data_IF_304440880173
#
_entry.id   IF_304440880173
#
_cell.length_a   1.000
_cell.length_b   1.000
_cell.length_c   1.000
_cell.angle_alpha   90.00
_cell.angle_beta   90.00
_cell.angle_gamma   90.00
#
_symmetry.space_group_name_H-M   'P 1'
#
loop_
_entity.id
_entity.type
_entity.pdbx_description
1 polymer ?
#
# COMPACT_ATOMS: atom_id res chain seq x y z
N UNK A 1 -1.81 -8.18 26.02
CA UNK A 1 -1.40 -7.92 25.09
C UNK A 1 -1.22 -8.81 24.23
N UNK A 2 -1.84 -8.64 23.00
CA UNK A 2 -2.52 -9.52 22.00
C UNK A 2 -1.01 -10.90 21.59
N UNK A 3 -1.89 -11.77 21.52
CA UNK A 3 -0.50 -13.26 21.42
C UNK A 3 -0.23 -12.81 19.86
N UNK A 4 0.69 -13.20 18.84
CA UNK A 4 0.79 -13.18 17.81
C UNK A 4 0.21 -14.26 17.06
N UNK A 5 -0.36 -14.04 15.77
CA UNK A 5 -0.78 -15.14 15.12
C UNK A 5 -1.62 -14.40 14.40
N UNK A 6 -2.68 -15.52 13.92
CA UNK A 6 -3.89 -15.09 12.51
C UNK A 6 -5.20 -14.15 13.19
N UNK A 7 -5.38 -13.24 12.99
CA UNK A 7 -6.12 -12.45 13.28
C UNK A 7 -7.67 -13.23 13.37
N UNK A 8 -8.59 -13.29 14.52
CA UNK A 8 -9.64 -14.64 15.14
C UNK A 8 -10.98 -14.45 14.18
N UNK A 9 -10.64 -12.74 13.41
CA UNK A 9 -12.26 -12.77 12.95
C UNK A 9 -12.13 -13.19 11.32
N UNK A 10 -13.49 -14.43 11.30
CA UNK A 10 -13.55 -15.17 10.32
C UNK A 10 -13.74 -13.96 8.99
N UNK A 11 -14.45 -13.27 9.29
CA UNK A 11 -14.59 -11.49 7.98
C UNK A 11 -13.34 -11.41 7.30
N UNK A 12 -12.44 -11.05 8.21
CA UNK A 12 -10.91 -9.83 7.82
C UNK A 12 -10.61 -11.19 6.76
N UNK A 13 -10.39 -12.27 7.81
CA UNK A 13 -9.70 -13.23 7.06
C UNK A 13 -10.41 -14.05 5.29
N UNK A 14 -11.44 -13.91 5.81
CA UNK A 14 -12.44 -14.11 4.05
C UNK A 14 -11.89 -13.05 3.14
N UNK A 15 -11.82 -11.22 3.60
CA UNK A 15 -11.45 -10.27 2.85
C UNK A 15 -10.13 -10.54 2.37
N UNK A 16 -9.12 -11.03 3.32
CA UNK A 16 -7.46 -11.06 2.81
C UNK A 16 -7.66 -12.08 1.89
N UNK A 17 -8.12 -13.21 1.91
CA UNK A 17 -8.20 -14.77 1.16
C UNK A 17 -9.12 -14.58 -0.08
N UNK A 18 -9.83 -13.67 -0.31
CA UNK A 18 -10.47 -12.98 -1.64
C UNK A 18 -9.75 -12.36 -2.54
N UNK A 19 -8.58 -11.81 -2.06
CA UNK A 19 -7.79 -11.26 -2.92
C UNK A 19 -6.54 -11.65 -3.17
N UNK A 20 -6.13 -11.81 -4.47
CA UNK A 20 -4.70 -12.20 -5.04
C UNK A 20 -3.82 -11.93 -4.02
N UNK A 21 -3.45 -10.37 -4.08
CA UNK A 21 -2.68 -9.84 -3.09
C UNK A 21 -3.45 -8.47 -2.35
N UNK A 22 -4.12 -9.12 -1.00
CA UNK A 22 -4.75 -8.29 -0.39
C UNK A 22 -3.90 -6.94 -0.11
N UNK A 23 -4.99 -5.70 -0.54
CA UNK A 23 -4.32 -4.73 -0.58
C UNK A 23 -4.68 -3.78 0.46
N UNK A 24 -4.14 -2.94 1.11
CA UNK A 24 -4.81 -2.09 1.73
C UNK A 24 -4.69 -0.37 1.28
N UNK A 25 -5.21 0.26 0.99
CA UNK A 25 -5.53 1.52 -0.20
C UNK A 25 -6.18 1.07 -1.36
N UNK A 26 -4.98 1.49 -2.63
CA UNK A 26 -5.77 1.22 -4.29
C UNK A 26 -4.99 -0.41 -4.12
N UNK A 27 -5.45 -1.24 -4.68
CA UNK A 27 -5.06 -2.49 -5.79
C UNK A 27 -3.57 -1.82 -5.94
N UNK A 28 -2.69 -3.04 -5.89
CA UNK A 28 -1.35 -3.05 -5.76
C UNK A 28 -0.88 -2.73 -7.59
N UNK A 29 -1.90 -3.43 -8.39
CA UNK A 29 -1.89 -3.31 -10.15
C UNK A 29 -2.01 -2.23 -10.70
N UNK A 30 -2.69 -1.15 -9.78
CA UNK A 30 -3.42 0.17 -10.08
C UNK A 30 -2.30 1.44 -9.61
N UNK A 31 -1.59 1.29 -8.45
CA UNK A 31 -0.70 1.80 -7.51
C UNK A 31 0.37 2.28 -8.29
N UNK A 32 1.07 3.30 -7.56
CA UNK A 32 2.26 3.74 -8.32
C UNK A 32 3.00 4.06 -7.19
N UNK A 33 2.57 4.03 -5.78
CA UNK A 33 3.27 4.13 -4.73
C UNK A 33 3.00 2.96 -3.85
N UNK A 34 4.00 2.14 -3.69
CA UNK A 34 3.67 0.99 -3.03
C UNK A 34 4.69 0.48 -1.68
N UNK A 35 3.71 0.40 -0.20
CA UNK A 35 4.16 0.60 0.96
C UNK A 35 4.59 -0.87 0.96
N UNK A 36 6.08 -1.45 1.43
CA UNK A 36 5.65 -2.94 1.73
C UNK A 36 5.73 -2.96 3.19
N UNK A 37 4.90 -3.70 4.01
CA UNK A 37 5.25 -4.08 5.37
C UNK A 37 5.22 -5.52 5.53
N UNK A 38 5.78 -5.80 7.07
CA UNK A 38 5.78 -7.35 7.00
C UNK A 38 4.48 -8.01 7.34
N UNK A 39 3.50 -7.56 7.88
CA UNK A 39 2.09 -8.29 8.63
C UNK A 39 0.95 -7.20 8.87
N UNK A 40 -0.32 -7.13 8.31
CA UNK A 40 -1.33 -6.42 8.83
C UNK A 40 -2.09 -6.37 10.04
N UNK A 41 -1.39 -5.65 10.96
CA UNK A 41 -1.75 -6.16 12.38
C UNK A 41 -2.81 -5.05 13.35
N UNK A 42 -4.30 -6.17 13.52
CA UNK A 42 -5.19 -5.73 13.77
C UNK A 42 -5.23 -6.03 15.45
N UNK A 43 -5.91 -5.11 16.27
CA UNK A 43 -5.88 -5.82 17.97
C UNK A 43 -7.34 -6.63 17.68
N UNK A 44 -6.95 -7.99 18.67
CA UNK A 44 -7.91 -9.00 18.63
C UNK A 44 -9.25 -7.83 19.69
N UNK A 45 -9.11 -7.18 20.12
CA UNK A 45 -10.15 -6.37 21.09
C UNK A 45 -10.81 -5.55 19.66
N UNK A 46 -10.72 -5.47 18.75
CA UNK A 46 -11.29 -4.59 18.00
C UNK A 46 -12.84 -5.17 17.72
N UNK A 47 -13.09 -6.86 17.98
CA UNK A 47 -13.99 -7.40 17.88
C UNK A 47 -15.25 -7.20 19.42
N UNK A 48 -14.63 -6.22 20.44
CA UNK A 48 -15.81 -5.98 21.05
C UNK A 48 -16.12 -4.60 21.03
N UNK A 49 -16.24 -3.73 19.72
CA UNK A 49 -16.55 -2.49 19.16
C UNK A 49 -17.09 -2.70 17.89
N UNK A 50 -18.22 -3.36 17.45
CA UNK A 50 -18.90 -4.23 16.10
C UNK A 50 -19.07 -2.86 15.04
N UNK A 51 -19.30 -1.74 16.14
CA UNK A 51 -19.25 -0.53 14.61
C UNK A 51 -18.52 0.12 14.06
N UNK A 52 -16.92 0.28 15.11
CA UNK A 52 -16.17 0.30 14.35
C UNK A 52 -15.12 -0.53 13.84
N UNK A 53 -15.17 -1.80 13.62
CA UNK A 53 -14.80 -3.35 13.03
C UNK A 53 -15.77 -2.94 11.83
N UNK A 54 -16.85 -2.28 11.53
CA UNK A 54 -17.14 -2.67 10.15
C UNK A 54 -16.47 -1.31 9.33
N UNK A 55 -15.60 -0.37 10.07
CA UNK A 55 -14.77 0.50 9.26
C UNK A 55 -13.43 -0.08 8.47
N UNK A 56 -13.01 -1.22 9.56
CA UNK A 56 -11.85 -2.06 9.15
C UNK A 56 -13.01 -2.57 7.81
N UNK A 57 -13.60 -3.73 7.83
CA UNK A 57 -14.21 -3.92 6.82
C UNK A 57 -14.43 -3.18 5.40
N UNK A 58 -15.07 -2.10 6.02
CA UNK A 58 -14.88 -0.97 4.60
C UNK A 58 -14.19 -0.62 3.92
N UNK A 59 -13.05 -0.13 5.01
CA UNK A 59 -11.56 -0.33 4.48
C UNK A 59 -10.85 -1.43 3.53
N UNK A 60 -11.16 -2.27 3.97
CA UNK A 60 -10.13 -3.56 2.98
C UNK A 60 -11.61 -3.66 1.77
N UNK A 61 -12.76 -3.45 1.53
CA UNK A 61 -13.44 -3.51 0.83
C UNK A 61 -13.30 -3.07 -0.62
N UNK A 62 -12.96 -1.51 0.36
CA UNK A 62 -12.50 -0.45 -0.87
C UNK A 62 -11.93 1.17 -0.11
N UNK A 63 -10.24 0.72 -0.14
CA UNK A 63 -9.67 1.60 0.58
C UNK A 63 -9.33 3.02 -0.44
N UNK A 64 -9.80 2.86 -1.19
CA UNK A 64 -9.65 4.02 -1.99
C UNK A 64 -10.99 5.13 -1.72
N UNK A 65 -12.07 4.29 -1.79
CA UNK A 65 -13.04 5.06 -1.81
C UNK A 65 -13.65 5.50 -0.23
N UNK A 66 -12.95 4.63 0.91
CA UNK A 66 -12.60 4.91 2.42
C UNK A 66 -11.95 6.15 2.86
N UNK A 67 -10.64 6.38 1.85
CA UNK A 67 -9.84 7.53 1.90
C UNK A 67 -10.48 8.51 1.60
N UNK A 68 -11.13 8.63 0.16
CA UNK A 68 -11.71 9.75 0.14
C UNK A 68 -13.08 10.46 0.85
N UNK A 69 -13.44 9.27 1.15
CA UNK A 69 -14.97 9.56 2.45
C UNK A 69 -14.40 10.03 3.66
N UNK A 70 -13.53 9.30 4.54
CA UNK A 70 -13.03 10.40 5.51
C UNK A 70 -12.22 11.11 5.69
N UNK A 71 -11.31 11.59 4.58
CA UNK A 71 -10.15 12.46 4.35
C UNK A 71 -9.05 11.86 5.72
N UNK A 72 -9.04 10.54 5.66
CA UNK A 72 -8.08 9.83 6.15
C UNK A 72 -7.30 8.20 5.25
N UNK A 73 -6.39 8.15 5.25
CA UNK A 73 -6.05 6.93 5.03
C UNK A 73 -5.99 5.34 5.72
N UNK A 74 -6.60 5.68 6.93
CA UNK A 74 -6.74 4.42 7.52
C UNK A 74 -7.37 4.47 8.98
N UNK A 75 -8.70 3.31 8.94
CA UNK A 75 -9.55 3.11 10.21
C UNK A 75 -8.97 4.06 11.78
N UNK A 76 -7.72 3.48 11.90
CA UNK A 76 -6.76 3.99 13.14
C UNK A 76 -6.83 5.51 13.22
N UNK A 77 -7.38 6.34 12.33
CA UNK A 77 -7.15 7.45 12.44
C UNK A 77 -8.74 8.41 12.33
N UNK A 78 -9.52 7.34 12.22
CA UNK A 78 -11.11 8.01 12.45
C UNK A 78 -10.76 8.32 14.48
N UNK A 79 -11.91 9.40 14.44
CA UNK A 79 -12.20 10.10 15.73
C UNK A 79 -12.62 9.33 16.54
N UNK A 80 -13.45 8.34 16.35
CA UNK A 80 -14.31 7.23 17.05
C UNK A 80 -13.39 5.83 17.54
N UNK A 81 -11.89 5.85 17.16
CA UNK A 81 -11.51 4.45 16.93
C UNK A 81 -11.58 4.33 18.77
N UNK A 82 -12.24 3.16 18.96
CA UNK A 82 -12.12 2.76 20.33
C UNK A 82 -11.16 2.63 21.45
N UNK A 83 -10.12 1.93 21.01
CA UNK A 83 -8.44 1.44 20.94
C UNK A 83 -7.70 2.99 21.41
N UNK A 84 -6.37 2.33 22.84
CA UNK A 84 -5.75 3.47 22.92
C UNK A 84 -4.78 4.28 21.35
N UNK A 85 -4.34 5.09 21.23
CA UNK A 85 -4.24 5.89 20.30
C UNK A 85 -2.63 5.93 20.26
N UNK A 86 -1.81 5.38 21.65
CA UNK A 86 -0.31 5.45 21.50
C UNK A 86 0.53 3.73 21.46
N UNK A 87 -0.69 3.23 21.24
CA UNK A 87 0.26 1.58 20.85
C UNK A 87 -0.41 1.10 19.64
N UNK A 88 0.03 0.19 19.19
CA UNK A 88 -0.38 -0.73 18.31
C UNK A 88 -0.28 0.27 16.81
N UNK A 89 -0.72 -0.20 15.68
CA UNK A 89 -0.81 0.63 14.32
C UNK A 89 -1.03 2.11 14.12
N UNK A 90 -1.61 2.46 15.41
CA UNK A 90 -2.09 4.20 15.32
C UNK A 90 -0.65 4.54 15.32
N UNK A 91 0.58 4.81 16.00
CA UNK A 91 1.74 5.30 15.93
C UNK A 91 1.94 5.45 14.31
N UNK A 92 2.25 4.10 13.36
CA UNK A 92 2.63 4.05 12.26
C UNK A 92 1.93 5.27 11.21
N UNK A 93 0.50 5.15 11.06
CA UNK A 93 -0.39 5.63 10.45
C UNK A 93 -0.63 7.59 10.84
N UNK A 94 -0.44 7.45 12.06
CA UNK A 94 -0.26 8.91 12.64
C UNK A 94 0.95 9.82 11.62
N UNK A 95 2.31 8.64 11.74
CA UNK A 95 3.29 9.06 11.16
C UNK A 95 3.24 9.24 9.40
N UNK A 96 2.95 8.43 8.80
CA UNK A 96 1.81 8.20 7.29
C UNK A 96 1.12 9.76 7.38
N UNK A 97 0.54 10.20 7.85
CA UNK A 97 -0.14 11.53 7.57
C UNK A 97 -0.05 12.13 7.44
N UNK A 98 1.20 12.53 8.64
CA UNK A 98 2.64 13.79 8.13
C UNK A 98 3.32 13.70 7.28
N UNK A 99 3.05 12.83 6.54
CA UNK A 99 3.91 13.29 4.86
C UNK A 99 2.96 14.43 3.94
N UNK A 100 1.54 14.86 4.69
CA UNK A 100 0.49 15.77 3.92
C UNK A 100 0.20 15.10 3.16
N UNK A 101 0.17 13.64 2.53
CA UNK A 101 -0.71 13.20 1.23
C UNK A 101 -2.21 13.25 1.77
N UNK A 102 -2.85 13.94 0.55
CA UNK A 102 -3.99 14.08 0.64
C UNK A 102 -5.12 12.68 0.08
N UNK A 103 -6.77 12.81 0.60
CA UNK A 103 -7.38 12.07 -0.75
C UNK A 103 -6.82 12.07 -2.41
N UNK A 104 -6.53 12.76 -2.45
CA UNK A 104 -6.04 12.83 -4.28
C UNK A 104 -5.31 12.02 -4.40
N UNK A 105 -4.31 11.21 -3.61
CA UNK A 105 -2.98 9.78 -3.21
C UNK A 105 -3.98 8.97 -2.87
N UNK A 106 -5.38 8.51 -2.76
CA UNK A 106 -6.05 7.72 -2.64
C UNK A 106 -5.92 6.99 -3.65
N UNK A 107 -6.24 7.02 -5.21
CA UNK A 107 -5.99 5.82 -6.56
C UNK A 107 -4.43 5.84 -6.55
N UNK A 108 -3.20 6.57 -5.99
CA UNK A 108 -1.83 6.06 -6.45
C UNK A 108 -1.27 5.08 -5.23
N UNK A 109 -1.83 5.15 -4.03
CA UNK A 109 -0.89 4.34 -2.80
C UNK A 109 -1.70 3.44 -2.62
N UNK A 110 -0.80 2.38 -2.30
CA UNK A 110 -0.81 0.85 -1.86
C UNK A 110 -0.07 0.67 -0.81
N UNK A 111 -1.11 -0.31 0.41
CA UNK A 111 -0.16 -0.54 1.13
C UNK A 111 -0.13 -2.17 1.03
N UNK A 112 1.00 -3.27 1.43
CA UNK A 112 0.66 -4.99 0.88
C UNK A 112 1.93 -5.03 1.90
N UNK A 113 1.58 -6.20 2.27
CA UNK A 113 2.43 -7.57 3.38
C UNK A 113 2.83 -8.46 2.77
N UNK A 114 4.32 -8.70 3.18
CA UNK A 114 4.87 -10.50 3.30
C UNK A 114 3.81 -11.60 3.66
N UNK A 115 2.85 -11.18 4.99
CA UNK A 115 1.80 -12.15 4.62
C UNK A 115 0.95 -11.94 4.28
N UNK A 116 0.15 -12.84 3.53
CA UNK A 116 -1.54 -12.72 2.97
C UNK A 116 -2.62 -13.01 4.09
N UNK A 117 -2.46 -12.63 5.42
CA UNK A 117 -2.96 -13.26 6.40
C UNK A 117 -3.39 -11.72 7.12
N UNK A 118 -4.27 -11.22 7.78
CA UNK A 118 -4.52 -10.55 8.96
C UNK A 118 -3.88 -11.17 9.92
N UNK A 119 -3.08 -10.05 10.89
CA UNK A 119 -2.63 -10.47 12.27
C UNK A 119 -2.66 -9.99 13.51
N UNK A 120 -2.58 -10.44 14.50
CA UNK A 120 -2.36 -9.62 15.79
C UNK A 120 -1.44 -9.79 16.84
N UNK A 121 -0.85 -8.93 17.52
CA UNK A 121 -0.08 -9.27 18.79
C UNK A 121 1.22 -8.63 17.64
N UNK A 122 2.39 -8.26 18.42
CA UNK A 122 3.69 -7.63 17.90
C UNK A 122 4.47 -9.23 17.30
N UNK A 123 4.54 -8.85 15.61
CA UNK A 123 5.63 -9.27 15.07
C UNK A 123 6.48 -10.83 16.04
N UNK A 124 6.40 -12.10 15.61
CA UNK A 124 7.10 -12.87 16.38
C UNK A 124 7.43 -13.63 15.28
N UNK A 125 9.28 -13.95 15.22
CA UNK A 125 9.75 -14.69 14.01
C UNK A 125 9.37 -16.33 13.99
N UNK A 126 9.23 -16.85 14.58
CA UNK A 126 8.89 -18.04 14.43
C UNK A 126 7.65 -18.61 13.83
N UNK A 127 6.91 -17.53 14.49
CA UNK A 127 5.17 -17.71 14.08
C UNK A 127 5.11 -16.93 12.53
N UNK A 128 5.65 -15.80 12.73
CA UNK A 128 6.00 -15.43 11.27
C UNK A 128 6.51 -16.34 10.03
N UNK A 129 7.69 -17.16 10.30
CA UNK A 129 7.57 -17.84 9.23
C UNK A 129 6.71 -19.39 9.25
N UNK A 130 6.39 -19.64 10.11
CA UNK A 130 5.01 -20.84 10.22
C UNK A 130 3.52 -20.18 9.40
N UNK A 131 3.62 -18.95 9.26
CA UNK A 131 2.36 -18.09 8.51
C UNK A 131 2.95 -17.67 6.86
N UNK A 132 4.05 -17.72 6.75
CA UNK A 132 4.69 -17.54 5.59
C UNK A 132 4.23 -18.09 4.23
N UNK A 133 4.18 -17.97 3.11
CA UNK A 133 3.68 -17.98 2.06
C UNK A 133 4.39 -18.40 0.66
N UNK A 134 5.29 -18.97 0.58
CA UNK A 134 5.87 -18.94 -0.62
C UNK A 134 5.71 -18.60 -1.73
N UNK A 135 4.31 -18.77 -1.96
CA UNK A 135 3.81 -19.21 -3.54
C UNK A 135 3.05 -17.49 -3.63
N UNK A 136 2.83 -17.11 -2.45
CA UNK A 136 2.28 -15.60 -2.53
C UNK A 136 3.31 -15.05 -2.27
N UNK A 137 4.22 -14.92 -1.65
CA UNK A 137 5.29 -14.07 -1.47
C UNK A 137 6.17 -13.90 -2.81
N UNK A 138 6.43 -14.90 -4.22
CA UNK A 138 6.51 -14.71 -5.11
C UNK A 138 6.07 -13.83 -6.01
N UNK A 139 4.43 -14.07 -5.54
CA UNK A 139 3.44 -12.88 -6.99
C UNK A 139 3.58 -11.59 -6.82
N UNK A 140 3.76 -11.32 -5.15
CA UNK A 140 3.72 -9.95 -4.48
C UNK A 140 5.07 -9.61 -5.23
N UNK A 141 6.50 -10.51 -4.85
CA UNK A 141 7.93 -9.87 -6.00
C UNK A 141 7.64 -9.33 -6.87
N UNK A 142 7.14 -10.51 -7.89
CA UNK A 142 7.18 -10.39 -8.90
C UNK A 142 5.93 -8.30 -9.52
N UNK A 143 5.34 -8.33 -8.68
CA UNK A 143 4.19 -7.25 -9.25
C UNK A 143 5.56 -6.32 -9.03
N UNK A 144 5.94 -6.27 -7.49
CA UNK A 144 7.41 -5.14 -6.93
C UNK A 144 8.19 -4.82 -8.34
N UNK A 145 8.84 -5.59 -8.70
CA UNK A 145 9.73 -6.34 -9.70
C UNK A 145 9.78 -6.46 -11.15
N UNK A 146 8.16 -6.00 -11.73
CA UNK A 146 7.63 -6.10 -12.91
C UNK A 146 8.37 -5.34 -14.09
N UNK A 147 9.08 -4.20 -13.48
CA UNK A 147 9.71 -3.40 -14.22
C UNK A 147 8.83 -1.88 -14.81
N UNK A 148 7.34 -1.99 -14.14
CA UNK A 148 6.54 -1.04 -14.65
C UNK A 148 7.10 -0.09 -13.69
N UNK A 149 6.03 1.69 -14.15
CA UNK A 149 6.70 2.17 -13.27
C UNK A 149 5.40 2.60 -11.81
N UNK A 150 6.69 1.98 -11.05
CA UNK A 150 6.45 2.54 -9.56
C UNK A 150 7.27 2.31 -8.75
N UNK A 151 6.78 3.39 -7.68
CA UNK A 151 7.80 3.76 -6.21
C UNK A 151 7.86 2.67 -5.39
N UNK A 152 8.17 2.16 -4.94
CA UNK A 152 8.11 0.60 -3.97
C UNK A 152 9.01 1.25 -2.93
N UNK A 153 8.67 1.26 -1.65
CA UNK A 153 9.45 1.82 -0.42
C UNK A 153 9.21 0.58 0.72
N UNK A 154 10.37 0.25 1.44
CA UNK A 154 10.70 -1.02 1.49
C UNK A 154 11.16 -0.07 3.21
N UNK A 155 10.83 -1.11 4.06
CA UNK A 155 11.71 -0.95 5.56
C UNK A 155 13.18 -1.44 5.38
N UNK A 156 14.07 -1.41 6.30
CA UNK A 156 15.00 -2.52 6.22
C UNK A 156 14.86 -3.63 6.81
N UNK A 157 13.81 -4.04 7.91
CA UNK A 157 12.91 -4.99 8.17
C UNK A 157 12.99 -6.09 7.00
N UNK A 158 11.63 -5.08 6.27
CA UNK A 158 10.92 -6.16 4.88
C UNK A 158 12.56 -6.82 4.53
N UNK A 159 13.06 -6.02 3.72
CA UNK A 159 13.99 -6.34 3.10
C UNK A 159 14.80 -7.62 3.44
N UNK A 160 15.67 -7.25 4.68
CA UNK A 160 16.54 -8.27 5.27
C UNK A 160 14.82 -9.59 5.60
N UNK A 161 13.83 -9.72 5.59
CA UNK A 161 12.60 -10.93 5.56
C UNK A 161 12.72 -11.13 3.98
N UNK A 162 12.63 -10.28 2.97
CA UNK A 162 12.89 -11.03 1.97
C UNK A 162 13.95 -11.43 1.18
N UNK A 163 15.45 -11.06 1.69
CA UNK A 163 16.57 -11.77 1.91
C UNK A 163 16.52 -13.26 2.41
N UNK A 164 15.84 -12.90 4.08
CA UNK A 164 16.15 -14.15 4.39
C UNK A 164 15.22 -15.24 3.66
N UNK A 165 14.15 -14.98 3.30
CA UNK A 165 13.16 -15.88 2.82
C UNK A 165 13.19 -16.63 1.81
N UNK A 166 14.05 -15.78 0.81
CA UNK A 166 14.71 -16.62 -0.62
C UNK A 166 15.98 -17.16 -0.54
N UNK A 167 16.34 -17.58 0.72
CA UNK A 167 17.22 -18.52 1.48
C UNK A 167 17.05 -19.77 2.15
N UNK A 168 15.83 -19.39 2.43
CA UNK A 168 14.92 -20.49 3.47
C UNK A 168 13.89 -21.22 2.72
N UNK A 169 13.77 -20.32 1.38
CA UNK A 169 12.51 -21.10 0.80
C UNK A 169 12.83 -20.94 -1.01
N UNK A 170 11.94 -21.38 -2.04
CA UNK A 170 12.26 -21.42 -3.21
C UNK A 170 11.93 -19.73 -3.69
N UNK A 171 12.09 -18.80 -3.20
CA UNK A 171 11.36 -17.51 -3.45
C UNK A 171 12.69 -16.83 -3.83
N UNK A 172 12.09 -16.33 -5.75
CA UNK A 172 13.10 -15.51 -6.33
C UNK A 172 13.21 -14.30 -6.01
N UNK A 173 13.65 -14.15 -5.49
CA UNK A 173 14.03 -11.89 -5.05
C UNK A 173 14.53 -11.85 -6.16
N UNK A 174 14.71 -10.50 -6.87
CA UNK A 174 15.94 -10.31 -7.28
C UNK A 174 17.29 -9.45 -6.36
N UNK A 175 18.09 -9.47 -6.97
CA UNK A 175 19.31 -8.73 -5.84
C UNK A 175 18.82 -7.42 -6.15
N UNK A 176 18.66 -6.89 -4.57
CA UNK A 176 18.30 -5.61 -4.25
C UNK A 176 19.77 -4.98 -3.60
N UNK A 177 20.23 -3.96 -3.76
CA UNK A 177 21.56 -3.53 -3.28
C UNK A 177 21.06 -2.16 -2.73
N UNK A 178 20.46 -2.31 -1.31
CA UNK A 178 19.84 -1.43 -0.66
C UNK A 178 20.70 -1.40 0.82
N UNK A 179 22.06 -1.34 0.99
CA UNK A 179 22.69 -0.99 2.06
C UNK A 179 22.01 -0.29 3.00
N UNK A 180 21.24 1.36 3.33
CA UNK A 180 21.20 1.99 4.04
C UNK A 180 19.43 2.80 3.75
N UNK A 181 19.26 3.02 4.68
CA UNK A 181 18.00 4.20 4.18
C UNK A 181 18.61 5.00 3.79
N UNK A 182 17.38 5.27 2.37
CA UNK A 182 17.68 6.35 1.27
C UNK A 182 18.15 6.10 0.50
N UNK A 183 18.83 4.46 0.22
CA UNK A 183 19.37 3.99 -0.44
C UNK A 183 18.09 3.45 -1.59
N UNK A 184 18.41 3.15 -3.36
CA UNK A 184 17.49 3.44 -4.47
C UNK A 184 17.99 1.99 -5.34
N UNK A 185 16.98 1.34 -6.16
CA UNK A 185 17.78 0.56 -6.88
C UNK A 185 16.63 0.77 -7.96
N UNK A 186 16.89 0.84 -9.85
CA UNK A 186 16.04 0.99 -10.25
C UNK A 186 16.14 -0.44 -10.68
N UNK A 187 14.72 -1.15 -11.26
CA UNK A 187 14.39 -2.30 -11.78
C UNK A 187 13.17 -1.46 -12.91
N UNK A 188 13.88 -1.93 -14.44
CA UNK A 188 12.81 -1.31 -15.43
C UNK A 188 12.80 0.71 -15.09
N UNK A 189 11.23 0.93 -14.97
CA UNK A 189 10.69 2.20 -14.27
C UNK A 189 10.82 2.11 -13.28
N UNK A 190 10.34 0.96 -12.26
CA UNK A 190 10.59 0.84 -11.03
C UNK A 190 11.73 1.56 -10.23
N UNK A 191 10.94 2.31 -8.93
CA UNK A 191 12.30 2.76 -7.95
C UNK A 191 11.89 2.07 -7.01
N UNK A 192 13.03 1.10 -6.25
CA UNK A 192 12.50 0.34 -5.23
C UNK A 192 13.70 1.63 -4.17
N UNK A 193 12.63 1.92 -3.23
CA UNK A 193 13.79 2.80 -1.94
C UNK A 193 13.62 2.26 -0.61
N UNK A 194 14.81 1.55 0.14
CA UNK A 194 14.88 1.67 1.41
C UNK A 194 14.68 3.00 2.26
N UNK A 195 13.57 3.24 2.91
CA UNK A 195 13.00 3.96 4.11
C UNK A 195 13.21 3.33 5.47
N UNK A 196 12.92 4.44 6.33
CA UNK A 196 12.47 3.69 7.44
C UNK A 196 11.02 3.09 8.04
N UNK A 197 11.05 2.73 8.80
CA UNK A 197 9.28 2.30 9.24
C UNK A 197 9.08 3.24 9.68
N UNK A 198 7.72 3.03 9.88
CA UNK A 198 6.90 4.89 10.32
C UNK A 198 6.76 4.30 11.87
N UNK A 199 6.97 3.22 12.32
CA UNK A 199 6.73 3.72 13.90
C UNK A 199 8.48 3.33 14.31
N UNK A 200 9.33 3.88 13.88
CA UNK A 200 10.78 4.26 14.20
C UNK A 200 10.25 6.11 14.56
N UNK A 201 11.77 6.06 15.11
CA UNK A 201 11.93 7.98 15.12
C UNK A 201 12.33 8.40 13.90
N UNK A 202 11.22 9.30 13.28
CA UNK A 202 11.66 10.01 12.25
C UNK A 202 11.25 11.49 12.08
N UNK A 203 12.54 11.93 11.44
CA UNK A 203 12.35 14.08 12.05
C UNK A 203 10.87 14.48 11.21
N UNK A 204 10.15 15.26 11.27
CA UNK A 204 9.77 15.71 10.22
C UNK A 204 10.02 16.38 9.15
N UNK A 205 10.95 17.02 8.88
CA UNK A 205 11.55 17.14 7.50
C UNK A 205 11.73 15.61 6.58
N UNK A 206 12.16 14.50 7.49
CA UNK A 206 12.53 13.24 6.83
C UNK A 206 10.63 13.01 6.82
N UNK A 207 9.69 12.86 7.16
CA UNK A 207 8.26 12.85 6.47
C UNK A 207 7.82 13.65 5.46
N UNK A 208 8.05 14.80 5.91
CA UNK A 208 7.76 15.90 4.67
C UNK A 208 8.69 15.70 3.48
N UNK A 209 9.80 16.03 2.84
CA UNK A 209 10.73 15.37 1.90
C UNK A 209 10.36 13.94 1.72
N UNK A 210 9.63 12.74 2.47
CA UNK A 210 8.78 11.58 1.67
C UNK A 210 8.06 12.02 1.03
N UNK A 211 7.30 12.94 1.21
CA UNK A 211 6.02 13.55 0.79
C UNK A 211 6.12 14.18 -0.43
N UNK A 212 6.90 14.79 -0.67
CA UNK A 212 7.54 15.52 -1.53
C UNK A 212 7.66 14.78 -2.77
N UNK A 213 8.81 13.71 -2.53
CA UNK A 213 9.01 12.93 -3.39
C UNK A 213 8.35 11.93 -4.07
N UNK A 214 6.95 11.59 -3.19
CA UNK A 214 5.95 10.70 -3.83
C UNK A 214 4.75 11.60 -4.30
N UNK A 215 4.93 12.92 -4.20
CA UNK A 215 3.93 14.06 -4.92
C UNK A 215 4.65 14.16 -6.49
N UNK A 216 6.19 14.66 -6.25
CA UNK A 216 6.89 14.46 -7.63
C UNK A 216 6.69 13.21 -8.35
N UNK A 217 6.75 12.33 -7.90
CA UNK A 217 6.75 10.43 -8.46
C UNK A 217 5.13 10.69 -9.12
N UNK A 218 4.19 11.30 -8.59
CA UNK A 218 2.86 11.12 -9.70
C UNK A 218 2.61 12.15 -10.28
N UNK A 219 3.29 13.50 -10.08
CA UNK A 219 2.78 14.62 -10.91
C UNK A 219 3.53 14.48 -12.03
N UNK A 220 5.01 13.77 -12.52
CA UNK A 220 5.75 13.09 -13.51
C UNK A 220 5.03 12.71 -14.33
N UNK A 221 3.52 12.68 -15.18
CA UNK A 221 2.76 11.74 -15.89
C UNK A 221 1.73 12.55 -16.30
N UNK A 222 1.32 13.79 -15.48
CA UNK A 222 0.42 14.46 -16.24
C UNK A 222 0.79 15.79 -17.06
N UNK A 223 1.76 15.21 -17.72
CA UNK A 223 2.80 15.96 -18.83
C UNK A 223 3.24 14.91 -20.20
N UNK A 224 2.05 13.80 -19.92
CA UNK A 224 2.57 12.99 -21.30
C UNK A 224 1.60 13.01 -22.23
N UNK A 225 2.24 13.75 -23.49
CA UNK A 225 0.54 14.42 -24.44
C UNK A 225 -0.36 13.39 -25.08
N UNK A 226 0.21 11.90 -24.65
CA UNK A 226 -0.66 11.02 -25.72
C UNK A 226 -1.82 10.96 -24.61
N UNK A 227 -2.61 11.84 -23.75
CA UNK A 227 -3.46 11.87 -23.34
C UNK A 227 -4.12 12.67 -23.32
N UNK A 228 -3.57 14.19 -24.29
CA UNK A 228 -4.57 14.80 -24.64
C UNK A 228 -4.97 14.91 -25.87
N UNK A 229 -5.05 13.88 -26.80
CA UNK A 229 -5.52 13.70 -28.51
C UNK A 229 -7.12 13.23 -28.68
N UNK A 230 -7.72 12.66 -27.33
CA UNK A 230 -9.46 11.70 -27.72
C UNK A 230 -10.26 12.75 -27.33
N UNK A 231 -10.10 14.34 -27.60
CA UNK A 231 -11.31 15.15 -27.78
C UNK A 231 -11.46 15.92 -28.47
N UNK A 232 -10.52 15.57 -29.65
CA UNK A 232 -10.73 16.62 -30.95
C UNK A 232 -11.21 15.81 -31.85
N UNK A 233 -12.13 15.38 -32.38
CA UNK A 233 -12.93 15.09 -33.45
C UNK A 233 -14.58 14.65 -33.63
N UNK A 234 -15.21 15.86 -33.22
CA UNK A 234 -16.66 15.61 -33.81
C UNK A 234 -17.25 16.57 -34.71
N UNK A 235 -16.30 17.24 -35.64
CA UNK A 235 -17.19 18.38 -36.45
C UNK A 235 -18.26 17.78 -37.33
N UNK A 236 -19.15 17.95 -37.27
CA UNK A 236 -20.29 18.07 -38.62
C UNK A 236 -20.44 18.60 -38.79
N UNK A 237 -20.18 18.04 -40.29
CA UNK A 237 -20.00 18.89 -41.75
C UNK A 237 -21.50 18.72 -42.47
N UNK A 238 -22.25 19.66 -42.11
CA UNK A 238 -23.81 19.80 -43.00
C UNK A 238 -23.13 20.44 -44.35
N UNK A 239 -23.59 19.70 -45.33
CA UNK A 239 -23.36 20.18 -46.90
C UNK A 239 -25.12 20.47 -46.78
N UNK A 240 -24.70 21.86 -47.91
CA UNK A 240 -26.23 22.17 -48.22
C UNK A 240 -26.25 21.98 -49.55
N UNK A 241 -27.84 21.64 -49.87
CA UNK A 241 -28.22 21.35 -51.19
C UNK A 241 -28.45 22.44 -52.06
N UNK A 242 -28.01 22.10 -53.34
CA UNK A 242 -28.04 23.28 -54.58
C UNK A 242 -29.03 22.19 -55.46
N UNK A 243 -30.26 22.76 -56.10
CA UNK A 243 -31.20 22.09 -57.23
C UNK A 243 -30.33 22.05 -58.59
N UNK A 244 -30.85 21.34 -59.10
CA UNK A 244 -31.10 21.06 -60.90
C UNK A 244 -31.98 20.44 -60.91
N UNK A 245 -32.57 20.54 -62.29
CA UNK A 245 -33.55 21.40 -63.16
C UNK A 245 -35.17 20.73 -63.29
#
# INVERSE_FOLDING_TARGET
MDEYGIHPSLELRRLFASQAIPSQGQSIGCARVVFVGLDANYSAQLLDYPEFFERILEYHQDGVAFWKRHAVHHPFLLAEYPLSRDRGGVPYHRRFSQMGLSPEFAEQVSFVELLNVPTTGRTMESVFWDLFDPGYAQRLVDLLTDGSRRLVVLSGSVHRTLSAAARRTALRVPRLDLPRVGSEQRIGESRIVQWRHFSSAISQRELVGMGDEIRAFGDAVSEDPAVLSSTASSSGSSQPDSPLP
#
